data_IF_222471892740
#
_entry.id   IF_222471892740
#
_cell.length_a   1.000
_cell.length_b   1.000
_cell.length_c   1.000
_cell.angle_alpha   90.00
_cell.angle_beta   90.00
_cell.angle_gamma   90.00
#
_symmetry.space_group_name_H-M   'P 1'
#
loop_
_entity.id
_entity.type
_entity.pdbx_description
1 polymer ?
#
# COMPACT_ATOMS: atom_id res chain seq x y z
N UNK A 1 -22.74 40.35 13.04
CA UNK A 1 -22.39 39.48 13.55
C UNK A 1 -21.42 39.04 12.00
N UNK A 2 -19.74 39.47 12.46
CA UNK A 2 -19.18 39.10 11.11
C UNK A 2 -19.05 37.76 10.23
N UNK A 3 -19.90 37.69 9.30
CA UNK A 3 -19.73 36.41 8.51
C UNK A 3 -18.91 36.12 7.36
N UNK A 4 -17.55 36.93 7.74
CA UNK A 4 -16.73 36.62 7.24
C UNK A 4 -15.97 35.46 7.47
N UNK A 5 -16.17 34.46 7.27
CA UNK A 5 -15.30 33.09 7.02
C UNK A 5 -13.88 33.89 6.90
N UNK A 6 -12.78 33.66 7.32
CA UNK A 6 -11.37 34.29 7.17
C UNK A 6 -10.88 33.34 6.05
N UNK A 7 -10.21 33.94 5.23
CA UNK A 7 -9.70 33.35 3.78
C UNK A 7 -8.58 32.57 3.93
N UNK A 8 -8.77 31.97 5.36
CA UNK A 8 -8.06 30.78 5.60
C UNK A 8 -8.92 29.59 6.02
N UNK A 9 -10.38 29.39 6.37
CA UNK A 9 -10.76 28.60 6.64
C UNK A 9 -11.93 28.44 6.14
N UNK A 10 -12.49 28.23 4.57
CA UNK A 10 -13.19 27.64 4.03
C UNK A 10 -14.72 26.82 4.21
N UNK A 11 -14.22 26.46 5.38
CA UNK A 11 -15.37 25.41 5.92
C UNK A 11 -15.63 26.34 7.19
N UNK A 12 -15.62 27.24 7.95
CA UNK A 12 -15.77 28.24 8.88
C UNK A 12 -17.52 27.88 9.18
N UNK A 13 -17.52 27.35 10.43
CA UNK A 13 -18.59 27.38 10.95
C UNK A 13 -19.35 26.18 10.54
N UNK A 14 -18.91 24.82 9.55
CA UNK A 14 -19.39 23.59 9.88
C UNK A 14 -19.04 22.88 11.03
N UNK A 15 -20.02 22.73 11.66
CA UNK A 15 -19.91 21.81 13.04
C UNK A 15 -19.56 20.33 12.86
N UNK A 16 -19.98 19.80 11.82
CA UNK A 16 -19.78 18.56 11.04
C UNK A 16 -19.67 18.26 9.68
N UNK A 17 -18.48 17.28 9.83
CA UNK A 17 -18.33 16.74 8.12
C UNK A 17 -18.39 15.66 8.22
N UNK A 18 -19.39 15.17 7.33
CA UNK A 18 -20.27 13.52 7.40
C UNK A 18 -19.58 13.44 6.02
N UNK A 19 -18.81 12.14 5.98
CA UNK A 19 -18.62 11.64 4.73
C UNK A 19 -19.72 10.34 4.33
N UNK A 20 -20.05 10.53 3.36
CA UNK A 20 -21.25 9.42 3.08
C UNK A 20 -20.54 8.66 2.24
N UNK A 21 -21.20 7.51 1.91
CA UNK A 21 -20.77 6.46 0.86
C UNK A 21 -20.64 6.46 -0.09
N UNK A 22 -20.99 7.73 -0.35
CA UNK A 22 -19.89 8.39 -2.23
C UNK A 22 -18.94 8.83 -1.92
N UNK A 23 -18.19 9.11 -0.81
CA UNK A 23 -16.48 9.44 0.00
C UNK A 23 -16.75 10.69 -0.82
N UNK A 24 -15.22 11.55 -0.44
CA UNK A 24 -15.51 12.96 -0.59
C UNK A 24 -14.13 12.84 -0.95
N UNK A 25 -14.41 14.06 -2.22
CA UNK A 25 -13.52 14.05 -3.50
C UNK A 25 -12.97 15.54 -3.49
N UNK A 26 -11.90 15.82 -3.20
CA UNK A 26 -10.98 16.60 -3.33
C UNK A 26 -9.72 17.51 -3.65
N UNK A 27 -10.32 18.73 -4.74
CA UNK A 27 -9.60 19.19 -5.95
C UNK A 27 -8.89 20.36 -5.11
N UNK A 28 -7.38 20.06 -4.77
CA UNK A 28 -6.45 20.85 -4.35
C UNK A 28 -5.57 22.20 -5.13
N UNK A 29 -5.74 21.18 -6.88
CA UNK A 29 -5.09 22.09 -7.74
C UNK A 29 -3.92 22.22 -7.71
N UNK A 30 -3.08 23.52 -7.48
CA UNK A 30 -1.85 23.54 -7.11
C UNK A 30 -1.69 24.51 -5.35
N UNK A 31 -2.84 24.51 -4.55
CA UNK A 31 -2.42 24.66 -3.22
C UNK A 31 -2.24 24.17 -2.33
N UNK A 32 -1.73 24.99 -1.42
CA UNK A 32 -1.98 24.18 -0.29
C UNK A 32 -3.35 24.13 0.87
N UNK A 33 -4.24 23.50 0.92
CA UNK A 33 -5.56 23.64 1.78
C UNK A 33 -5.27 22.97 3.07
N UNK A 34 -5.44 23.54 4.17
CA UNK A 34 -6.29 22.76 5.49
C UNK A 34 -7.22 22.45 5.57
N UNK A 35 -7.63 21.45 5.91
CA UNK A 35 -9.62 21.29 6.33
C UNK A 35 -9.37 21.08 8.34
N UNK A 36 -9.96 21.47 8.74
CA UNK A 36 -9.47 21.49 10.28
C UNK A 36 -10.90 20.96 10.78
N UNK A 37 -11.71 20.91 10.32
CA UNK A 37 -12.95 19.87 10.90
C UNK A 37 -12.80 18.28 10.49
N UNK A 38 -13.31 17.87 11.63
CA UNK A 38 -12.70 16.43 11.87
C UNK A 38 -14.21 15.51 10.89
N UNK A 39 -13.05 15.00 10.10
CA UNK A 39 -14.06 13.99 8.87
C UNK A 39 -14.70 13.13 10.10
N UNK A 40 -16.34 12.46 9.74
CA UNK A 40 -17.11 11.75 10.60
C UNK A 40 -17.38 10.56 9.14
N UNK A 41 -17.28 9.33 9.81
CA UNK A 41 -17.96 8.56 9.08
C UNK A 41 -19.47 8.46 9.34
N UNK A 42 -20.39 7.99 8.42
CA UNK A 42 -21.49 7.98 8.26
C UNK A 42 -21.71 6.52 9.31
N UNK A 43 -22.93 5.95 9.88
CA UNK A 43 -23.36 4.92 10.21
C UNK A 43 -23.71 4.11 9.28
N UNK A 44 -24.30 3.93 7.92
CA UNK A 44 -24.19 3.56 7.23
C UNK A 44 -23.11 3.09 6.33
N UNK A 45 -21.50 3.96 6.95
CA UNK A 45 -20.37 3.30 5.85
C UNK A 45 -19.87 4.55 5.48
N UNK A 46 -18.88 4.54 5.29
CA UNK A 46 -18.17 6.00 4.39
C UNK A 46 -17.17 5.61 2.82
N UNK A 47 -17.39 6.62 2.13
CA UNK A 47 -16.81 5.88 0.99
C UNK A 47 -15.17 6.42 0.61
N UNK A 48 -14.49 7.34 2.17
CA UNK A 48 -13.11 7.40 2.05
C UNK A 48 -13.05 9.07 1.66
N UNK A 49 -11.95 8.87 1.17
CA UNK A 49 -11.41 10.42 0.30
C UNK A 49 -10.59 10.37 -0.85
N UNK A 50 -10.74 10.73 -1.82
CA UNK A 50 -9.95 11.01 -2.69
C UNK A 50 -9.47 12.76 -2.96
N UNK A 51 -7.82 12.34 -2.91
CA UNK A 51 -7.25 13.75 -3.25
C UNK A 51 -6.79 13.78 -4.83
N UNK A 52 -7.56 15.26 -5.15
CA UNK A 52 -6.62 15.27 -6.31
C UNK A 52 -6.25 16.56 -6.39
N UNK A 53 -5.11 16.92 -8.05
CA UNK A 53 -4.22 17.95 -7.82
C UNK A 53 -3.09 17.92 -6.98
N UNK A 54 -1.89 18.70 -7.29
CA UNK A 54 -0.55 18.56 -7.02
C UNK A 54 -0.19 19.32 -5.98
N UNK A 55 -1.51 19.92 -5.20
CA UNK A 55 -1.48 20.69 -3.87
C UNK A 55 -1.50 20.05 -3.27
N UNK A 56 -0.83 19.91 -2.23
CA UNK A 56 -0.99 20.00 -0.69
C UNK A 56 -2.64 19.79 0.27
N UNK A 57 -2.81 18.97 0.79
CA UNK A 57 -4.21 18.72 1.54
C UNK A 57 -4.38 18.03 2.70
N UNK A 58 -3.82 19.45 3.71
CA UNK A 58 -3.61 18.73 5.05
C UNK A 58 -5.06 18.47 6.03
N UNK A 59 -5.13 16.95 6.37
CA UNK A 59 -6.39 17.18 7.27
C UNK A 59 -5.75 17.06 9.06
N UNK A 60 -6.55 18.06 9.29
CA UNK A 60 -5.76 18.64 10.50
C UNK A 60 -5.90 17.68 11.84
N UNK A 61 -7.31 16.82 11.58
CA UNK A 61 -7.94 16.21 12.60
C UNK A 61 -7.53 14.63 12.27
N UNK A 62 -7.22 13.86 13.00
CA UNK A 62 -7.18 12.37 12.74
C UNK A 62 -8.83 11.55 12.26
N UNK A 63 -8.20 11.19 11.39
CA UNK A 63 -9.15 10.56 10.09
C UNK A 63 -9.96 9.03 11.09
N UNK A 64 -11.08 9.46 11.43
CA UNK A 64 -11.83 8.01 11.18
C UNK A 64 -12.56 7.04 10.03
N UNK A 65 -12.08 7.05 8.80
CA UNK A 65 -12.78 6.87 7.64
C UNK A 65 -12.24 5.53 7.26
N UNK A 66 -13.06 4.56 7.03
CA UNK A 66 -13.00 3.46 6.65
C UNK A 66 -13.10 3.05 5.54
N UNK A 67 -13.49 3.75 4.40
CA UNK A 67 -13.44 3.24 3.31
C UNK A 67 -11.98 4.00 2.69
N UNK A 68 -12.26 4.20 0.98
CA UNK A 68 -10.63 3.91 0.31
C UNK A 68 -10.27 5.71 0.68
N UNK A 69 -9.10 5.54 1.13
CA UNK A 69 -8.19 6.75 0.92
C UNK A 69 -7.43 6.29 -0.62
N UNK A 70 -7.75 7.49 -1.80
CA UNK A 70 -6.92 7.81 -2.62
C UNK A 70 -6.52 8.97 -2.94
N UNK A 71 -4.94 8.81 -3.21
CA UNK A 71 -4.12 9.69 -3.16
C UNK A 71 -3.57 10.21 -5.28
N UNK A 72 -4.40 10.22 -5.46
CA UNK A 72 -4.22 10.28 -7.21
C UNK A 72 -3.35 11.47 -7.61
N UNK A 73 -3.42 12.61 -6.70
CA UNK A 73 -1.97 13.38 -7.00
C UNK A 73 -1.61 14.72 -6.08
N UNK A 74 -0.40 14.68 -5.78
CA UNK A 74 0.28 15.92 -5.06
C UNK A 74 0.08 14.98 -3.37
N UNK A 75 -0.15 16.07 -2.13
CA UNK A 75 0.11 15.67 -1.09
C UNK A 75 -1.28 15.51 -0.29
N UNK A 76 -1.23 14.30 0.42
CA UNK A 76 -2.00 14.18 1.41
C UNK A 76 -1.46 14.12 2.41
N UNK A 77 -1.73 14.98 3.54
CA UNK A 77 -1.32 15.33 4.96
C UNK A 77 -2.35 14.57 6.22
N UNK A 78 -2.47 13.22 6.46
CA UNK A 78 -3.54 13.26 7.55
C UNK A 78 -2.64 12.17 8.78
N UNK A 79 -3.44 11.69 9.64
CA UNK A 79 -3.22 10.94 10.07
C UNK A 79 -4.52 9.96 10.39
N UNK A 80 -4.19 8.39 10.39
CA UNK A 80 -5.95 7.72 10.51
C UNK A 80 -5.71 6.92 11.53
N UNK A 81 -6.94 6.35 12.40
CA UNK A 81 -7.09 5.92 13.36
C UNK A 81 -7.86 4.60 12.92
N UNK A 82 -8.84 4.36 11.71
CA UNK A 82 -9.09 3.30 11.37
C UNK A 82 -8.30 2.48 10.81
N UNK A 83 -8.32 1.66 9.83
CA UNK A 83 -7.27 0.98 8.86
C UNK A 83 -7.97 0.67 7.47
N UNK A 84 -8.31 1.78 6.71
CA UNK A 84 -8.80 1.52 5.56
C UNK A 84 -8.39 1.21 4.59
N UNK A 85 -9.07 1.13 3.41
CA UNK A 85 -7.84 0.28 2.29
C UNK A 85 -7.13 1.80 1.90
N UNK A 86 -6.26 1.75 0.97
CA UNK A 86 -5.23 2.72 0.01
C UNK A 86 -5.24 2.74 -1.51
N UNK A 87 -4.94 3.78 -2.01
CA UNK A 87 -4.49 3.64 -2.91
C UNK A 87 -3.31 5.32 -3.12
N UNK A 88 -1.98 4.71 -4.04
CA UNK A 88 -1.62 5.95 -3.82
C UNK A 88 -1.12 5.77 -5.39
N UNK A 89 -1.44 6.87 -6.36
CA UNK A 89 -1.16 6.97 -7.60
C UNK A 89 0.52 7.34 -8.06
N UNK A 90 1.45 7.19 -8.78
CA UNK A 90 2.97 7.60 -9.13
C UNK A 90 2.94 9.08 -8.60
N UNK A 91 2.01 9.39 -8.75
CA UNK A 91 2.41 11.08 -8.15
C UNK A 91 1.93 11.55 -7.07
N UNK A 92 0.87 10.83 -6.55
CA UNK A 92 0.76 10.82 -5.22
C UNK A 92 1.73 10.61 -4.04
N UNK A 93 1.40 11.47 -3.21
CA UNK A 93 2.08 11.15 -1.46
C UNK A 93 1.53 11.50 -0.02
N UNK A 94 1.21 9.79 0.42
CA UNK A 94 0.67 10.43 1.65
C UNK A 94 1.72 10.45 2.57
N UNK A 95 1.42 11.60 3.08
CA UNK A 95 2.48 12.12 4.23
C UNK A 95 1.76 11.57 5.64
N UNK A 96 2.48 10.59 6.42
CA UNK A 96 2.05 10.58 7.97
C UNK A 96 2.67 11.26 9.03
N UNK A 97 3.08 12.39 8.86
CA UNK A 97 3.40 13.09 9.96
C UNK A 97 3.68 13.45 11.12
N UNK A 98 1.82 13.45 10.63
CA UNK A 98 0.99 13.49 11.97
C UNK A 98 0.47 12.70 12.58
N UNK A 99 1.19 11.32 12.00
CA UNK A 99 0.90 10.10 13.19
C UNK A 99 1.17 10.08 14.13
N UNK A 100 0.95 10.02 15.30
CA UNK A 100 1.65 9.49 16.54
C UNK A 100 2.05 7.93 16.72
N UNK A 101 1.39 6.87 15.98
CA UNK A 101 1.91 5.58 16.23
C UNK A 101 1.30 5.34 14.43
N UNK A 102 1.82 3.95 14.61
CA UNK A 102 2.19 3.48 13.18
C UNK A 102 0.37 3.63 11.96
N UNK A 103 0.14 3.90 11.10
CA UNK A 103 -0.72 4.09 10.82
C UNK A 103 -1.30 2.61 10.02
N UNK A 104 -2.23 1.98 10.05
CA UNK A 104 -2.45 0.66 9.00
C UNK A 104 -3.50 0.76 7.89
N UNK A 105 -3.40 -0.22 7.25
CA UNK A 105 -4.06 -0.21 5.90
C UNK A 105 -4.43 -1.55 5.64
N UNK A 106 -5.61 -1.98 4.80
CA UNK A 106 -6.07 -3.42 4.68
C UNK A 106 -5.72 -3.61 3.38
N UNK A 107 -5.87 -3.06 2.12
CA UNK A 107 -5.35 -3.36 0.92
C UNK A 107 -5.12 -2.14 0.08
N UNK A 108 -3.21 -2.24 -0.43
CA UNK A 108 -2.88 -1.20 -0.94
C UNK A 108 -2.43 -1.45 -1.83
N UNK A 109 -2.81 -0.40 -2.60
CA UNK A 109 -2.34 -0.64 -4.25
C UNK A 109 -1.62 0.83 -4.36
N UNK A 110 -0.95 1.23 -5.78
CA UNK A 110 -0.24 2.22 -6.28
C UNK A 110 1.19 2.02 -6.74
N UNK A 111 1.49 2.96 -7.31
CA UNK A 111 3.18 3.34 -7.54
C UNK A 111 3.81 4.81 -6.55
N UNK A 112 3.05 5.16 -5.62
CA UNK A 112 3.08 6.65 -5.18
C UNK A 112 4.09 6.53 -3.71
N UNK A 113 4.09 7.18 -3.06
CA UNK A 113 5.05 7.45 -1.50
C UNK A 113 4.11 7.39 -0.61
N UNK A 114 4.39 6.93 0.57
CA UNK A 114 4.18 7.25 1.75
C UNK A 114 5.33 7.35 2.26
N UNK A 115 5.40 8.46 3.43
CA UNK A 115 6.66 9.52 4.15
C UNK A 115 6.12 9.78 5.19
N UNK A 116 7.14 10.34 6.29
CA UNK A 116 7.35 10.33 7.43
C UNK A 116 6.37 10.09 8.68
N UNK A 117 6.52 8.53 8.55
CA UNK A 117 5.70 8.05 9.27
C UNK A 117 5.52 6.44 8.79
N UNK A 118 5.38 5.39 10.08
CA UNK A 118 5.45 4.13 10.20
C UNK A 118 4.27 3.71 9.47
N UNK A 119 4.22 2.75 8.56
CA UNK A 119 3.07 2.49 7.80
C UNK A 119 3.17 0.59 8.07
N UNK A 120 1.57 0.33 8.04
CA UNK A 120 1.89 -1.34 8.38
C UNK A 120 0.67 -1.79 7.29
N UNK A 121 0.88 -2.51 6.34
CA UNK A 121 -0.11 -3.52 5.67
C UNK A 121 -0.33 -4.75 6.28
N UNK A 122 -2.12 -4.97 6.24
CA UNK A 122 -2.81 -5.82 6.76
C UNK A 122 -2.89 -7.09 6.04
N UNK A 123 -3.66 -6.70 5.09
CA UNK A 123 -4.47 -7.78 3.59
C UNK A 123 -3.51 -7.88 2.66
N UNK A 124 -3.02 -6.89 1.43
CA UNK A 124 -2.54 -6.41 0.45
C UNK A 124 -1.54 -5.61 -0.12
N UNK A 125 -0.38 -5.95 -0.25
CA UNK A 125 -0.09 -4.74 -1.21
C UNK A 125 0.19 -5.07 -2.60
N UNK A 126 -0.38 -4.30 -3.31
CA UNK A 126 -0.15 -4.33 -5.28
C UNK A 126 0.78 -2.99 -5.51
N UNK A 127 2.12 -3.27 -5.55
CA UNK A 127 2.96 -2.10 -6.45
C UNK A 127 2.36 -2.00 -7.97
N UNK A 128 2.23 -1.33 -8.29
CA UNK A 128 1.78 -1.27 -9.87
C UNK A 128 -0.20 -1.40 -9.89
N UNK A 129 -0.58 0.05 -10.72
CA UNK A 129 -2.12 -0.12 -11.14
C UNK A 129 -2.19 -0.81 -12.35
N UNK A 130 -1.40 -0.53 -13.19
CA UNK A 130 -1.36 -0.98 -14.66
C UNK A 130 -0.95 -2.49 -14.83
N UNK A 131 -1.66 -3.46 -15.29
CA UNK A 131 -1.09 -4.88 -15.96
C UNK A 131 0.19 -4.74 -16.84
N UNK A 132 1.16 -5.38 -16.36
CA UNK A 132 2.34 -5.48 -17.53
C UNK A 132 2.87 -4.19 -17.21
N UNK A 133 2.87 -3.20 -16.38
CA UNK A 133 3.45 -1.71 -16.18
C UNK A 133 4.40 -2.34 -14.71
N UNK A 134 5.81 -1.95 -14.72
CA UNK A 134 6.46 -1.96 -13.24
C UNK A 134 5.71 -0.55 -12.32
N UNK A 135 5.46 -1.19 -11.25
CA UNK A 135 4.98 -0.46 -10.50
C UNK A 135 6.22 0.06 -9.19
N UNK A 136 6.51 0.56 -8.98
CA UNK A 136 7.50 0.94 -7.44
C UNK A 136 6.52 1.82 -6.32
N UNK A 137 6.07 0.57 -5.15
CA UNK A 137 5.32 1.49 -4.50
C UNK A 137 6.41 1.52 -3.03
N UNK A 138 6.75 3.34 -2.75
CA UNK A 138 7.42 3.64 -1.59
C UNK A 138 6.90 4.05 -0.36
N UNK A 139 8.03 3.72 0.46
CA UNK A 139 7.72 3.67 1.77
C UNK A 139 8.85 4.14 2.46
N UNK A 140 8.78 4.83 3.61
CA UNK A 140 9.92 5.29 4.79
C UNK A 140 10.35 3.90 6.08
N UNK A 141 9.23 3.83 6.48
CA UNK A 141 8.92 2.86 7.55
C UNK A 141 7.46 1.60 6.91
N UNK A 142 8.15 0.16 6.68
CA UNK A 142 6.92 -0.81 6.26
C UNK A 142 6.97 -1.73 7.27
N UNK A 143 5.57 -2.24 7.95
CA UNK A 143 5.92 -3.43 8.45
C UNK A 143 4.35 -4.33 7.96
N UNK A 144 4.95 -5.23 7.42
CA UNK A 144 3.46 -6.43 7.01
C UNK A 144 3.36 -7.32 8.25
N UNK A 145 2.13 -7.27 8.19
CA UNK A 145 1.57 -8.36 9.34
C UNK A 145 1.68 -9.40 8.15
N UNK A 146 1.05 -11.19 9.94
CA UNK A 146 1.28 -11.98 9.30
C UNK A 146 -0.04 -12.20 8.02
N UNK A 147 0.27 -13.07 7.23
CA UNK A 147 -0.34 -13.84 6.17
C UNK A 147 -0.55 -12.46 5.05
N UNK A 148 0.12 -11.18 4.90
CA UNK A 148 0.07 -10.61 4.25
C UNK A 148 0.02 -11.18 2.78
N UNK A 149 -0.80 -10.66 1.56
CA UNK A 149 -0.17 -10.95 0.13
C UNK A 149 0.25 -9.76 -0.74
N UNK A 150 1.28 -10.12 -1.25
CA UNK A 150 2.25 -9.71 -1.99
C UNK A 150 1.53 -9.74 -3.60
N UNK A 151 1.14 -9.18 -4.42
CA UNK A 151 0.82 -8.90 -5.75
C UNK A 151 1.86 -8.25 -6.22
N UNK A 152 2.32 -9.43 -7.33
CA UNK A 152 3.25 -9.04 -8.29
C UNK A 152 3.23 -8.90 -9.92
N UNK A 153 3.18 -8.12 -10.59
CA UNK A 153 2.90 -7.64 -11.93
C UNK A 153 4.51 -8.74 -11.81
N UNK A 154 5.20 -10.10 -12.59
CA UNK A 154 6.33 -10.29 -12.98
C UNK A 154 6.43 -10.32 -14.40
N UNK A 155 7.39 -10.44 -15.18
CA UNK A 155 7.92 -10.42 -16.05
C UNK A 155 9.48 -10.57 -16.42
N UNK A 156 9.84 -11.14 -17.23
CA UNK A 156 11.20 -11.56 -17.72
C UNK A 156 11.96 -10.28 -17.68
N UNK A 157 11.86 -8.72 -18.34
CA UNK A 157 12.07 -7.75 -18.23
C UNK A 157 12.04 -6.59 -16.94
N UNK A 158 11.22 -6.68 -15.72
CA UNK A 158 10.40 -5.84 -15.27
C UNK A 158 9.56 -6.74 -14.10
N UNK A 159 9.56 -6.17 -12.80
CA UNK A 159 9.01 -6.66 -11.58
C UNK A 159 8.41 -5.57 -10.72
N UNK A 160 7.11 -5.75 -10.50
CA UNK A 160 6.36 -4.68 -9.46
C UNK A 160 7.50 -4.94 -8.01
N UNK A 161 7.87 -3.64 -7.36
CA UNK A 161 8.81 -3.75 -5.88
C UNK A 161 7.69 -2.71 -5.31
N UNK A 162 8.55 -2.94 -3.95
CA UNK A 162 8.31 -2.16 -2.52
C UNK A 162 9.77 -1.98 -2.48
N UNK A 163 9.47 -0.49 -2.27
CA UNK A 163 11.43 0.32 -1.78
C UNK A 163 10.88 0.96 -0.23
N UNK A 164 11.83 0.52 0.70
CA UNK A 164 11.75 1.01 2.09
C UNK A 164 12.96 1.66 1.78
N UNK A 165 12.87 3.41 2.23
CA UNK A 165 14.25 3.56 2.25
C UNK A 165 14.52 3.64 3.91
N UNK A 166 13.93 3.54 4.86
CA UNK A 166 14.37 3.29 6.04
C UNK A 166 13.95 1.77 6.81
N UNK A 167 13.09 1.53 7.88
CA UNK A 167 12.91 0.20 8.05
C UNK A 167 11.50 -0.62 7.63
N UNK A 168 11.97 -1.58 7.28
CA UNK A 168 10.90 -2.62 7.02
C UNK A 168 11.02 -4.05 8.10
N UNK A 169 9.91 -4.38 8.71
CA UNK A 169 9.88 -5.21 9.29
C UNK A 169 8.74 -6.57 8.19
N UNK A 170 9.43 -7.39 8.20
CA UNK A 170 8.83 -8.39 7.23
C UNK A 170 7.75 -9.69 8.20
N UNK A 171 7.06 -9.86 7.85
CA UNK A 171 5.81 -11.39 8.52
C UNK A 171 6.09 -13.06 7.96
N UNK A 172 5.10 -13.17 8.82
CA UNK A 172 5.41 -14.57 8.94
C UNK A 172 4.19 -14.95 7.89
N UNK A 173 4.55 -16.23 7.10
CA UNK A 173 3.29 -16.96 6.65
C UNK A 173 2.25 -16.08 5.27
N UNK A 174 2.77 -15.51 4.55
CA UNK A 174 2.27 -14.37 3.80
C UNK A 174 2.23 -15.09 2.25
N UNK A 175 1.35 -14.36 1.32
CA UNK A 175 1.17 -15.01 0.16
C UNK A 175 2.11 -14.21 -0.97
N UNK A 176 2.86 -14.82 -2.04
CA UNK A 176 2.98 -14.07 -3.05
C UNK A 176 2.33 -14.35 -4.27
N UNK A 177 1.50 -13.81 -5.09
CA UNK A 177 0.34 -13.69 -5.90
C UNK A 177 0.77 -12.98 -7.27
N UNK A 178 0.82 -14.15 -8.50
CA UNK A 178 1.57 -13.38 -9.40
C UNK A 178 0.37 -12.96 -10.40
N UNK A 179 -0.82 -13.33 -10.14
CA UNK A 179 -1.82 -12.93 -11.08
C UNK A 179 -2.22 -13.90 -12.23
N UNK A 180 -1.60 -14.64 -12.47
CA UNK A 180 -1.34 -15.67 -13.38
C UNK A 180 -2.15 -17.14 -13.80
N UNK A 181 -3.25 -16.80 -14.85
CA UNK A 181 -3.66 -18.21 -15.20
C UNK A 181 -3.15 -19.13 -15.84
N UNK A 182 -3.71 -20.30 -15.74
CA UNK A 182 -3.28 -21.55 -16.22
C UNK A 182 -2.81 -21.44 -17.70
N UNK A 183 -1.66 -21.52 -17.79
CA UNK A 183 -1.22 -21.52 -19.24
C UNK A 183 -0.52 -20.33 -19.54
N UNK A 184 -0.15 -19.61 -18.41
CA UNK A 184 0.69 -18.17 -18.26
C UNK A 184 1.42 -18.64 -17.28
N UNK A 185 2.65 -19.67 -17.54
CA UNK A 185 3.13 -19.94 -16.33
C UNK A 185 4.67 -19.64 -16.41
N UNK A 186 5.13 -18.73 -14.90
CA UNK A 186 5.90 -17.77 -14.93
C UNK A 186 7.40 -19.21 -14.85
N UNK A 187 8.61 -18.74 -15.33
CA UNK A 187 9.67 -20.00 -15.21
C UNK A 187 9.47 -20.88 -13.92
N UNK A 188 9.67 -21.50 -13.81
CA UNK A 188 10.33 -22.54 -12.48
C UNK A 188 11.60 -23.34 -12.90
N UNK A 189 12.84 -23.31 -11.92
CA UNK A 189 12.84 -22.26 -10.92
C UNK A 189 13.05 -20.50 -11.49
N UNK A 190 13.04 -19.98 -10.73
CA UNK A 190 13.06 -18.14 -10.74
C UNK A 190 13.97 -17.67 -9.80
N UNK A 191 14.46 -16.54 -9.91
CA UNK A 191 14.73 -15.51 -8.74
C UNK A 191 14.58 -13.82 -9.06
N UNK A 192 13.67 -13.20 -8.42
CA UNK A 192 13.22 -11.68 -8.67
C UNK A 192 13.57 -11.22 -7.38
N UNK A 193 14.44 -9.71 -7.94
CA UNK A 193 14.23 -8.94 -6.59
C UNK A 193 12.81 -8.27 -6.50
N UNK A 194 12.33 -8.06 -5.30
CA UNK A 194 10.71 -7.62 -4.72
C UNK A 194 10.78 -6.85 -4.23
N UNK A 195 11.76 -6.43 -3.76
CA UNK A 195 12.16 -4.68 -2.87
C UNK A 195 12.90 -4.40 -2.46
N UNK A 196 13.53 -3.45 -1.88
CA UNK A 196 14.49 -2.84 -0.88
C UNK A 196 14.21 -2.24 0.19
N UNK A 197 14.77 -2.40 1.28
CA UNK A 197 15.37 -1.40 2.38
C UNK A 197 16.57 -0.95 2.94
N UNK A 198 16.66 -0.08 3.62
CA UNK A 198 17.46 0.54 4.58
C UNK A 198 18.22 -0.14 5.67
N UNK A 199 17.29 -0.73 6.65
CA UNK A 199 17.24 -2.00 7.65
C UNK A 199 15.91 -2.56 7.90
N UNK A 200 16.43 -4.18 8.15
CA UNK A 200 15.87 -4.75 8.43
C UNK A 200 15.70 -5.64 9.80
N UNK A 201 14.32 -5.92 9.74
CA UNK A 201 13.58 -6.82 11.53
C UNK A 201 12.73 -7.63 10.89
N UNK A 202 12.69 -9.14 11.92
CA UNK A 202 11.53 -9.70 11.19
C UNK A 202 11.92 -11.13 10.63
N UNK A 203 11.14 -11.51 9.42
CA UNK A 203 11.29 -12.66 9.04
C UNK A 203 10.26 -13.15 7.67
N UNK A 204 10.80 -13.79 6.84
CA UNK A 204 9.30 -14.13 5.51
C UNK A 204 9.79 -15.83 5.35
N UNK A 205 9.40 -15.96 6.97
CA UNK A 205 8.93 -17.45 7.17
C UNK A 205 7.56 -18.34 6.37
N UNK A 206 7.45 -18.98 6.14
CA UNK A 206 6.34 -20.07 5.55
C UNK A 206 5.66 -19.28 4.24
N UNK A 207 6.58 -18.34 3.51
CA UNK A 207 5.35 -17.54 2.45
C UNK A 207 5.23 -18.36 1.35
N UNK A 208 4.17 -18.56 0.24
CA UNK A 208 3.79 -19.59 -0.45
C UNK A 208 3.18 -18.81 -1.40
N UNK A 209 3.59 -19.34 -3.04
CA UNK A 209 2.97 -18.69 -4.47
C UNK A 209 1.46 -19.33 -4.26
N UNK A 210 1.16 -18.29 -5.00
CA UNK A 210 0.09 -18.60 -5.73
C UNK A 210 -0.22 -17.90 -7.28
N UNK A 211 -1.33 -18.23 -7.98
CA UNK A 211 -1.65 -18.15 -9.37
C UNK A 211 -0.12 -17.82 -10.14
N UNK A 212 0.50 -18.62 -10.39
CA UNK A 212 1.99 -18.71 -10.78
C UNK A 212 1.98 -19.29 -12.63
N UNK A 213 0.01 -19.37 -13.16
CA UNK A 213 -0.27 -20.08 -14.25
C UNK A 213 0.12 -21.23 -14.21
N UNK A 214 0.69 -22.00 -13.46
CA UNK A 214 1.22 -23.80 -13.30
C UNK A 214 -0.07 -24.49 -13.32
N UNK A 215 -0.18 -25.33 -13.51
CA UNK A 215 -1.36 -26.35 -13.36
C UNK A 215 -1.65 -27.04 -11.37
N UNK A 216 -2.33 -26.90 -11.00
CA UNK A 216 -2.96 -26.58 -9.70
C UNK A 216 -2.47 -28.33 -8.83
N UNK A 217 -1.55 -29.07 -9.91
CA UNK A 217 -0.86 -30.07 -9.30
C UNK A 217 0.50 -30.15 -9.12
N UNK A 218 1.00 -28.71 -9.46
CA UNK A 218 2.58 -28.35 -9.36
C UNK A 218 2.81 -28.12 -8.24
N UNK A 219 2.92 -28.33 -7.48
CA UNK A 219 3.69 -27.58 -5.74
C UNK A 219 4.81 -26.69 -5.94
N UNK A 220 4.58 -25.29 -5.27
CA UNK A 220 6.31 -24.68 -5.33
C UNK A 220 6.49 -24.29 -3.79
N UNK A 221 7.75 -23.90 -4.03
CA UNK A 221 8.08 -23.21 -2.85
C UNK A 221 9.24 -22.09 -3.05
N UNK A 222 8.44 -21.19 -2.17
CA UNK A 222 9.10 -19.98 -2.08
C UNK A 222 9.65 -19.98 -0.77
N UNK A 223 10.98 -18.85 -1.19
CA UNK A 223 11.67 -18.32 -0.09
C UNK A 223 11.81 -16.81 -0.38
N UNK A 224 12.11 -16.21 0.46
CA UNK A 224 12.14 -15.01 0.50
C UNK A 224 13.16 -14.59 1.29
N UNK A 225 14.50 -13.58 0.70
CA UNK A 225 15.80 -13.70 1.58
C UNK A 225 15.87 -12.28 1.96
N UNK A 226 16.25 -11.82 3.16
CA UNK A 226 16.43 -9.93 3.53
C UNK A 226 18.05 -9.93 3.33
N UNK A 227 18.43 -9.55 2.67
CA UNK A 227 20.12 -9.07 2.71
C UNK A 227 20.69 -7.87 1.96
N UNK A 228 21.60 -7.47 2.31
CA UNK A 228 22.25 -6.09 1.93
C UNK A 228 21.38 -5.04 1.23
N UNK A 229 20.27 -4.76 2.25
CA UNK A 229 19.23 -3.88 1.86
C UNK A 229 18.26 -4.51 0.74
N UNK A 230 18.15 -5.56 0.09
CA UNK A 230 17.49 -6.07 -1.42
C UNK A 230 16.86 -7.27 -0.25
N UNK A 231 15.58 -7.14 -0.76
CA UNK A 231 14.62 -8.31 -0.52
C UNK A 231 14.52 -9.41 -2.09
N UNK A 232 14.81 -10.29 -1.64
CA UNK A 232 14.90 -11.88 -3.02
C UNK A 232 13.49 -12.69 -2.93
N UNK A 233 13.25 -12.68 -3.69
CA UNK A 233 12.23 -13.87 -4.21
C UNK A 233 12.79 -15.37 -4.99
N UNK A 234 12.94 -16.06 -4.29
CA UNK A 234 13.47 -17.38 -4.93
C UNK A 234 12.24 -18.50 -4.99
N UNK A 235 11.84 -19.23 -6.28
CA UNK A 235 11.09 -19.44 -6.61
C UNK A 235 11.03 -21.29 -7.09
N UNK A 236 10.97 -22.41 -6.62
CA UNK A 236 11.30 -23.72 -7.28
C UNK A 236 9.94 -24.73 -6.68
N UNK A 237 9.91 -25.66 -7.57
CA UNK A 237 9.26 -27.00 -7.59
C UNK A 237 9.14 -27.12 -6.45
N UNK A 238 7.93 -27.18 -5.23
CA UNK A 238 8.30 -28.38 -4.17
C UNK A 238 8.26 -29.64 -4.44
N UNK A 239 8.86 -30.61 -3.31
CA UNK A 239 8.52 -32.06 -3.64
C UNK A 239 10.25 -32.63 -3.22
N UNK A 240 9.53 -33.96 -2.78
CA UNK A 240 10.68 -34.54 -2.53
C UNK A 240 11.49 -35.04 -3.21
N UNK A 241 12.98 -34.80 -3.36
CA UNK A 241 13.51 -35.99 -4.34
C UNK A 241 13.69 -36.99 -3.79
N UNK A 242 13.16 -38.23 -4.45
CA UNK A 242 13.18 -39.74 -4.54
C UNK A 242 14.44 -40.33 -4.97
N UNK A 243 15.48 -40.07 -5.19
CA UNK A 243 16.40 -40.88 -5.36
C UNK A 243 16.35 -42.28 -5.05
N UNK A 244 16.01 -42.83 -6.41
CA UNK A 244 15.97 -44.36 -6.50
C UNK A 244 17.72 -45.07 -7.05
N UNK A 245 18.03 -45.85 -6.16
CA UNK A 245 19.36 -46.24 -6.30
C UNK A 245 19.03 -47.23 -6.73
#
# INVERSE_FOLDING_TARGET
ADYNGALNDYLYGVNDLTVLAGGAVIDTLTNSVAIRQAFLASTEGDGGVTKLGRGTLTLTEDVALTGLVHVAEGTLDAAFLAAPDLTVDAAGVLDLGQSAEAARFTHVAGAGTVTNGAFTVAGSLSAGDTPGAVGVFHAETLTFENGVTLHLDWSEAANDLFAVSGALTGSSGGSIDFGREEGDAIPVPMTAVIGTYGSFSGGFSGWKVRNAGLPPRVGLSARITAENGVVTLSVANSGLIMLLR
#
